data_IF_169961577654
#
_entry.id   IF_169961577654
#
_cell.length_a   1.000
_cell.length_b   1.000
_cell.length_c   1.000
_cell.angle_alpha   90.00
_cell.angle_beta   90.00
_cell.angle_gamma   90.00
#
_symmetry.space_group_name_H-M   'P 1'
#
loop_
_entity.id
_entity.type
_entity.pdbx_description
1 polymer ?
#
# COMPACT_ATOMS: atom_id res chain seq x y z
N UNK A 1 -4.72 1.19 -19.62
CA UNK A 1 -4.29 0.70 -18.09
C UNK A 1 -5.16 0.54 -17.31
N UNK A 2 -5.18 -0.90 -16.32
CA UNK A 2 -6.10 -0.87 -15.26
C UNK A 2 -5.47 -0.72 -14.08
N UNK A 3 -5.94 -0.38 -12.99
CA UNK A 3 -5.45 -0.64 -11.88
C UNK A 3 -6.10 -0.50 -10.84
N UNK A 4 -5.41 -1.74 -10.11
CA UNK A 4 -6.29 -2.28 -9.02
C UNK A 4 -5.72 -1.91 -7.60
N UNK A 5 -6.36 -1.59 -6.96
CA UNK A 5 -5.91 -1.06 -5.13
C UNK A 5 -5.95 -2.10 -4.47
N UNK A 6 -4.67 -2.56 -3.97
CA UNK A 6 -4.65 -4.01 -3.05
C UNK A 6 -4.41 -3.37 -1.68
N UNK A 7 -5.01 -2.99 -0.66
CA UNK A 7 -4.65 -3.27 0.79
C UNK A 7 -5.22 -4.54 1.54
N UNK A 8 -5.02 -4.35 3.09
CA UNK A 8 -5.85 -5.52 3.66
C UNK A 8 -5.06 -5.05 5.13
N UNK A 9 -6.04 -5.87 6.46
CA UNK A 9 -5.48 -5.81 8.08
C UNK A 9 -4.16 -6.91 8.02
N UNK A 10 -3.26 -6.25 9.24
CA UNK A 10 -2.11 -6.53 9.39
C UNK A 10 -2.17 -8.41 9.72
N UNK A 11 -1.48 -9.03 9.03
CA UNK A 11 -1.55 -10.12 8.64
C UNK A 11 -2.80 -11.24 8.21
N UNK A 12 -3.69 -10.43 7.42
CA UNK A 12 -4.36 -10.80 6.44
C UNK A 12 -4.06 -11.49 5.24
N UNK A 13 -2.79 -11.34 5.14
CA UNK A 13 -1.90 -12.46 3.56
C UNK A 13 -2.48 -11.50 2.64
N UNK A 14 -2.38 -9.98 2.63
CA UNK A 14 -2.13 -9.27 2.04
C UNK A 14 -0.87 -9.77 0.39
N UNK A 15 0.27 -10.28 1.00
CA UNK A 15 1.11 -10.48 -0.16
C UNK A 15 1.01 -11.60 -0.60
N UNK A 16 0.30 -12.68 0.03
CA UNK A 16 -0.20 -13.89 -0.79
C UNK A 16 -1.38 -13.25 -2.29
N UNK A 17 -2.20 -12.91 -1.54
CA UNK A 17 -2.86 -12.03 -2.59
C UNK A 17 -2.24 -11.36 -3.76
N UNK A 18 -1.35 -10.50 -3.50
CA UNK A 18 -0.66 -9.57 -4.51
C UNK A 18 0.39 -11.07 -5.65
N UNK A 19 0.97 -12.28 -4.55
CA UNK A 19 1.38 -13.18 -5.50
C UNK A 19 1.21 -14.18 -6.40
N UNK A 20 -0.57 -14.15 -5.68
CA UNK A 20 -1.48 -14.67 -6.69
C UNK A 20 -1.60 -14.25 -7.84
N UNK A 21 -2.30 -12.53 -7.58
CA UNK A 21 -2.11 -11.60 -8.86
C UNK A 21 -1.07 -11.06 -9.52
N UNK A 22 -0.10 -11.41 -9.05
CA UNK A 22 1.15 -11.22 -10.44
C UNK A 22 1.56 -12.82 -10.53
N UNK A 23 1.06 -13.76 -10.15
CA UNK A 23 0.75 -15.44 -11.36
C UNK A 23 0.09 -15.05 -12.93
N UNK A 24 -0.64 -13.90 -12.35
CA UNK A 24 -1.69 -14.02 -13.36
C UNK A 24 -1.55 -12.42 -14.36
N UNK A 25 -0.31 -11.99 -13.87
CA UNK A 25 0.10 -11.25 -15.26
C UNK A 25 0.40 -9.51 -15.24
N UNK A 26 -0.63 -9.50 -13.59
CA UNK A 26 -0.44 -8.04 -13.17
C UNK A 26 1.05 -8.02 -12.52
N UNK A 27 1.50 -6.46 -12.96
CA UNK A 27 2.24 -5.72 -12.35
C UNK A 27 1.99 -5.22 -10.74
N UNK A 28 2.60 -6.00 -10.28
CA UNK A 28 3.05 -5.26 -8.64
C UNK A 28 3.93 -4.28 -8.59
N UNK A 29 2.85 -2.86 -7.96
CA UNK A 29 3.50 -1.25 -7.61
C UNK A 29 3.06 -1.67 -5.82
N UNK A 30 4.41 -2.02 -5.84
CA UNK A 30 4.72 -1.56 -3.65
C UNK A 30 4.48 -0.22 -3.00
N UNK A 31 4.05 0.48 -3.01
CA UNK A 31 3.79 1.95 -2.49
C UNK A 31 4.93 2.09 -1.26
N UNK A 32 5.24 0.72 -0.20
CA UNK A 32 6.01 0.86 0.66
C UNK A 32 7.06 0.86 -0.11
N UNK A 33 7.08 0.27 -1.16
CA UNK A 33 8.85 0.03 -1.73
C UNK A 33 9.34 1.50 -2.05
N UNK A 34 8.49 2.00 -2.96
CA UNK A 34 8.82 3.12 -3.64
C UNK A 34 9.08 4.23 -2.55
N UNK A 35 8.57 4.26 -1.40
CA UNK A 35 9.22 5.30 -0.35
C UNK A 35 10.46 5.00 0.00
N UNK A 36 10.79 3.61 0.32
CA UNK A 36 12.05 3.06 0.36
C UNK A 36 13.07 3.33 -0.78
N UNK A 37 12.60 3.25 -1.96
CA UNK A 37 13.46 3.75 -2.88
C UNK A 37 13.72 5.16 -3.07
N UNK A 38 13.00 6.12 -3.05
CA UNK A 38 13.31 7.43 -2.87
C UNK A 38 13.87 7.66 -1.31
N UNK A 39 13.95 7.06 -0.15
CA UNK A 39 14.63 7.35 0.80
C UNK A 39 16.11 6.97 0.69
N UNK A 40 16.90 5.68 -0.34
CA UNK A 40 17.89 5.28 -0.94
C UNK A 40 18.56 6.49 -1.84
N UNK A 41 17.75 7.43 -2.12
CA UNK A 41 18.07 8.60 -3.73
C UNK A 41 18.66 9.42 -2.64
N UNK A 42 20.22 10.05 -2.50
CA UNK A 42 20.57 11.08 -1.99
C UNK A 42 20.00 12.17 -1.81
N UNK A 43 19.60 12.69 -3.42
CA UNK A 43 19.15 14.33 -3.42
C UNK A 43 17.59 14.49 -2.69
N UNK A 44 16.77 13.34 -2.76
CA UNK A 44 15.95 13.24 -1.72
C UNK A 44 16.11 12.74 -0.29
N UNK A 45 16.92 12.28 0.15
CA UNK A 45 17.31 11.83 1.72
C UNK A 45 18.05 13.64 1.82
N UNK A 46 18.52 14.15 1.12
CA UNK A 46 19.24 15.59 1.51
C UNK A 46 18.24 16.65 1.78
N UNK A 47 16.95 16.01 0.91
CA UNK A 47 15.49 17.00 1.29
C UNK A 47 14.92 16.84 2.85
N UNK A 48 15.07 15.54 3.39
CA UNK A 48 14.44 15.05 4.39
C UNK A 48 15.69 15.69 5.84
N UNK A 49 17.17 15.30 5.10
CA UNK A 49 18.04 15.82 6.31
C UNK A 49 18.17 17.52 6.67
N UNK A 50 17.60 18.52 5.74
CA UNK A 50 17.42 19.59 5.88
C UNK A 50 15.87 19.72 6.74
N UNK A 51 15.17 18.88 6.64
CA UNK A 51 13.79 19.16 8.07
C UNK A 51 14.32 18.65 9.01
N UNK A 52 15.06 17.65 9.05
CA UNK A 52 15.06 16.80 10.67
C UNK A 52 16.65 17.02 10.91
N UNK A 53 17.58 17.28 10.49
CA UNK A 53 18.73 17.74 10.49
C UNK A 53 19.77 16.50 10.14
N UNK A 54 20.93 16.60 9.95
CA UNK A 54 21.94 15.31 9.00
C UNK A 54 21.84 13.95 10.00
N UNK A 55 21.37 14.55 11.27
CA UNK A 55 21.51 12.59 11.90
C UNK A 55 20.39 11.53 11.13
N UNK A 56 19.67 12.29 10.40
CA UNK A 56 18.92 11.59 9.67
C UNK A 56 19.13 10.76 8.83
N UNK A 57 20.66 10.43 8.33
CA UNK A 57 21.66 10.45 7.03
C UNK A 57 22.01 8.99 7.58
N UNK A 58 22.18 8.46 6.95
CA UNK A 58 23.64 7.19 7.06
C UNK A 58 25.01 7.72 6.80
N UNK A 59 26.09 6.61 6.63
CA UNK A 59 27.32 6.87 5.83
C UNK A 59 27.41 6.91 4.31
N UNK A 60 26.29 6.05 3.94
CA UNK A 60 26.31 6.38 2.37
C UNK A 60 25.06 7.33 1.78
N UNK A 61 24.75 8.34 2.61
CA UNK A 61 23.66 9.76 2.82
C UNK A 61 22.42 9.09 1.76
N UNK A 62 22.08 7.92 2.23
CA UNK A 62 20.81 7.70 2.08
C UNK A 62 20.20 7.97 4.07
N UNK A 63 19.02 7.67 3.75
CA UNK A 63 17.56 7.76 4.75
C UNK A 63 18.29 6.49 6.34
N UNK A 64 18.70 7.25 7.21
CA UNK A 64 18.96 6.02 8.30
C UNK A 64 17.23 6.30 9.28
N UNK A 65 16.41 5.07 8.46
CA UNK A 65 15.23 4.54 9.15
C UNK A 65 14.97 4.57 10.52
N UNK A 66 16.03 4.29 11.04
CA UNK A 66 15.75 3.89 12.38
C UNK A 66 15.53 5.43 13.10
N UNK A 67 17.03 6.04 12.47
CA UNK A 67 17.22 7.22 12.94
C UNK A 67 15.69 8.16 13.01
N UNK A 68 15.33 8.49 11.83
CA UNK A 68 14.13 9.07 11.41
C UNK A 68 12.95 8.68 11.80
N UNK A 69 12.84 7.36 11.93
CA UNK A 69 11.72 6.80 12.99
C UNK A 69 11.75 7.31 13.96
N UNK A 70 12.84 7.74 14.95
CA UNK A 70 12.45 7.63 16.50
C UNK A 70 12.34 9.23 16.51
N UNK A 71 12.44 9.98 15.51
CA UNK A 71 11.73 11.25 15.73
C UNK A 71 10.37 11.55 15.18
N UNK A 72 10.24 11.34 14.01
CA UNK A 72 8.51 10.74 13.77
C UNK A 72 7.39 10.32 14.31
N UNK A 73 7.75 8.89 15.47
CA UNK A 73 6.99 8.28 16.32
C UNK A 73 6.21 8.98 17.20
N UNK A 74 6.83 9.57 17.75
CA UNK A 74 6.39 9.96 19.37
C UNK A 74 6.31 11.95 18.94
N UNK A 75 6.48 12.23 17.93
CA UNK A 75 5.74 13.77 17.17
C UNK A 75 5.35 13.54 16.05
N UNK A 76 3.60 14.07 16.12
CA UNK A 76 2.89 13.72 15.17
C UNK A 76 3.00 14.83 14.07
N UNK A 77 3.58 15.91 14.80
CA UNK A 77 3.88 17.49 13.63
C UNK A 77 4.67 17.19 12.87
N UNK A 78 5.87 16.08 13.76
CA UNK A 78 7.40 15.75 12.47
C UNK A 78 6.60 14.98 11.72
N UNK A 79 6.19 13.90 12.34
CA UNK A 79 4.95 12.60 11.41
C UNK A 79 4.64 13.61 9.92
N UNK A 80 3.93 14.88 10.43
CA UNK A 80 2.99 15.48 9.20
C UNK A 80 3.97 16.17 8.40
N UNK A 81 5.04 16.58 8.96
CA UNK A 81 6.03 17.29 8.14
C UNK A 81 6.57 16.19 7.34
N UNK A 82 7.07 15.27 7.59
CA UNK A 82 7.43 13.66 6.45
C UNK A 82 6.56 13.51 5.29
N UNK A 83 5.21 13.41 5.97
CA UNK A 83 4.39 13.18 5.11
C UNK A 83 4.25 14.44 4.23
N UNK A 84 4.13 15.22 4.23
CA UNK A 84 4.40 16.23 3.15
C UNK A 84 5.00 16.24 2.21
N UNK A 85 6.14 16.12 2.73
CA UNK A 85 7.30 15.91 1.55
C UNK A 85 7.76 14.35 0.84
N UNK A 86 7.08 12.87 1.57
CA UNK A 86 7.31 11.88 1.08
C UNK A 86 5.94 11.54 0.01
N UNK A 87 5.01 12.13 -0.12
CA UNK A 87 3.66 11.65 -0.29
C UNK A 87 3.52 12.43 -1.83
N UNK A 88 4.04 13.63 -2.17
CA UNK A 88 4.09 14.07 -3.44
C UNK A 88 5.22 14.27 -4.36
N UNK A 89 6.07 13.14 -3.72
CA UNK A 89 7.49 12.80 -4.22
C UNK A 89 7.25 11.00 -4.87
N UNK A 90 6.67 10.43 -4.15
CA UNK A 90 5.86 9.05 -4.16
C UNK A 90 4.96 8.84 -5.31
N UNK A 91 3.89 10.05 -5.18
CA UNK A 91 2.99 10.18 -6.55
C UNK A 91 4.28 10.43 -7.55
N UNK A 92 4.98 11.36 -7.64
CA UNK A 92 5.96 11.42 -8.95
C UNK A 92 6.39 9.86 -9.02
N UNK A 93 7.24 9.08 -8.65
CA UNK A 93 7.69 8.13 -8.70
C UNK A 93 7.03 6.98 -9.07
N UNK A 94 5.91 7.10 -8.75
CA UNK A 94 4.58 6.32 -9.21
C UNK A 94 4.23 6.62 -10.52
N UNK A 95 3.99 7.77 -10.77
CA UNK A 95 3.27 7.94 -12.12
C UNK A 95 4.70 7.93 -13.50
N UNK A 96 5.91 7.92 -12.92
CA UNK A 96 6.69 7.50 -13.53
C UNK A 96 6.95 6.12 -13.49
N UNK A 97 6.69 5.17 -13.07
CA UNK A 97 6.75 3.57 -12.91
C UNK A 97 5.61 2.80 -14.16
N UNK A 98 4.44 4.12 -13.27
CA UNK A 98 2.69 3.87 -14.36
C UNK A 98 3.50 4.11 -15.81
N UNK A 99 3.93 4.81 -16.40
CA UNK A 99 4.30 5.64 -17.30
C UNK A 99 5.23 4.68 -17.93
N UNK A 100 6.08 4.04 -17.88
CA UNK A 100 7.20 3.09 -18.18
C UNK A 100 6.58 1.77 -18.25
N UNK A 101 5.46 1.27 -17.85
CA UNK A 101 5.22 -0.20 -17.71
C UNK A 101 3.65 0.10 -19.02
N UNK A 102 3.49 1.45 -18.80
CA UNK A 102 2.57 1.92 -20.15
C UNK A 102 2.79 1.55 -21.72
N UNK A 103 4.30 1.87 -21.41
CA UNK A 103 5.73 2.26 -22.69
C UNK A 103 5.64 0.45 -23.32
N UNK A 104 5.60 -0.39 -22.16
CA UNK A 104 6.10 -1.54 -22.07
C UNK A 104 5.44 -2.86 -22.68
N UNK A 105 4.08 -2.16 -22.54
CA UNK A 105 2.67 -2.77 -22.55
C UNK A 105 1.03 -2.33 -22.47
N UNK A 106 0.96 -1.71 -23.88
CA UNK A 106 -0.42 -0.65 -24.21
C UNK A 106 -1.24 -0.74 -23.31
N UNK A 107 -1.54 -2.07 -22.37
CA UNK A 107 -3.11 -2.40 -21.87
C UNK A 107 -2.15 -3.47 -20.01
N UNK A 108 -1.67 -2.84 -19.67
CA UNK A 108 -1.38 -2.93 -18.20
C UNK A 108 -1.84 -3.04 -17.43
N UNK A 109 -2.52 -4.77 -16.72
CA UNK A 109 -3.19 -4.96 -15.22
C UNK A 109 -1.92 -4.16 -14.57
N UNK A 110 -2.07 -3.05 -13.40
CA UNK A 110 -1.21 -2.70 -12.42
C UNK A 110 -2.27 -3.11 -10.80
N UNK A 111 -1.12 -3.43 -9.96
CA UNK A 111 -1.93 -3.93 -8.63
C UNK A 111 -1.19 -2.62 -7.73
N UNK A 112 -1.59 -1.92 -6.94
CA UNK A 112 -1.35 -0.71 -6.44
C UNK A 112 -1.42 -1.22 -4.96
N UNK A 113 -0.08 -1.98 -4.53
CA UNK A 113 -0.37 -2.61 -2.78
C UNK A 113 0.41 -1.38 -2.18
N UNK A 114 -0.73 -0.77 -0.94
CA UNK A 114 0.00 -0.04 0.19
C UNK A 114 -0.98 -0.87 1.24
N UNK A 115 -0.38 -0.65 2.46
CA UNK A 115 -0.95 -0.64 3.86
C UNK A 115 -1.94 0.34 4.30
N UNK A 116 -2.05 1.44 3.98
CA UNK A 116 -2.57 2.74 4.17
C UNK A 116 -3.34 3.55 2.85
N UNK A 117 -3.59 2.60 2.05
CA UNK A 117 -4.49 2.69 0.58
C UNK A 117 -5.27 3.60 0.16
N UNK A 118 -6.21 3.51 1.42
CA UNK A 118 -7.42 4.06 1.70
C UNK A 118 -7.61 5.73 2.22
N UNK A 119 -6.54 5.45 3.22
CA UNK A 119 -6.73 6.51 4.57
C UNK A 119 -5.31 7.52 3.67
N UNK A 120 -4.77 7.17 3.01
CA UNK A 120 -3.44 8.28 2.15
C UNK A 120 -4.19 8.79 0.83
N UNK A 121 -5.36 8.17 0.49
CA UNK A 121 -6.19 8.66 -0.93
C UNK A 121 -5.58 8.38 -1.82
N UNK A 122 -4.52 7.55 -2.38
CA UNK A 122 -3.82 6.99 -3.09
C UNK A 122 -4.99 5.79 -3.73
N UNK A 123 -6.14 5.20 -3.35
CA UNK A 123 -7.01 4.76 -3.83
C UNK A 123 -7.98 5.67 -5.32
N UNK A 124 -7.60 6.84 -5.43
CA UNK A 124 -8.08 7.40 -6.54
C UNK A 124 -7.18 6.80 -7.49
N UNK A 125 -8.23 6.92 -8.73
CA UNK A 125 -8.50 6.25 -10.08
C UNK A 125 -7.90 4.68 -10.04
N UNK A 126 -7.98 3.99 -8.55
CA UNK A 126 -8.34 2.61 -9.12
C UNK A 126 -9.31 2.50 -9.57
N UNK A 127 -9.55 1.35 -10.06
CA UNK A 127 -11.28 0.73 -10.66
C UNK A 127 -11.60 0.12 -9.54
N UNK A 128 -10.95 -0.66 -9.07
CA UNK A 128 -11.48 -1.12 -7.73
C UNK A 128 -10.43 -1.30 -6.75
N UNK A 129 -10.95 -1.39 -5.23
CA UNK A 129 -9.73 -1.68 -4.26
C UNK A 129 -10.17 -2.78 -3.39
N UNK A 130 -9.21 -3.94 -3.17
CA UNK A 130 -9.10 -5.27 -2.89
C UNK A 130 -8.87 -5.36 -1.08
N UNK A 131 -9.95 -5.21 -0.39
CA UNK A 131 -9.26 -5.28 0.94
C UNK A 131 -8.99 -6.35 1.84
N UNK A 132 -7.88 -6.89 2.18
CA UNK A 132 -7.74 -8.43 2.58
C UNK A 132 -7.85 -8.49 3.90
N UNK A 133 -8.83 -9.63 4.62
CA UNK A 133 -9.20 -9.43 6.22
C UNK A 133 -9.15 -10.92 6.48
N UNK A 134 -9.12 -10.77 7.75
CA UNK A 134 -9.41 -11.87 8.70
C UNK A 134 -9.72 -11.96 9.78
N UNK A 135 -10.53 -13.20 10.19
CA UNK A 135 -10.89 -13.15 11.86
C UNK A 135 -10.01 -12.80 12.75
N UNK A 136 -9.87 -11.66 13.30
CA UNK A 136 -9.12 -11.48 14.79
C UNK A 136 -8.40 -12.67 15.51
N UNK A 137 -8.70 -13.37 15.37
CA UNK A 137 -7.92 -14.50 16.28
C UNK A 137 -6.89 -15.36 14.80
N UNK A 138 -7.19 -15.22 13.88
CA UNK A 138 -6.45 -15.75 12.78
C UNK A 138 -5.56 -14.65 12.68
N UNK A 139 -5.43 -13.47 13.19
CA UNK A 139 -4.62 -12.15 12.72
C UNK A 139 -3.35 -12.54 14.10
N UNK A 140 -3.97 -12.81 15.29
CA UNK A 140 -3.16 -13.25 16.39
C UNK A 140 -2.56 -14.59 15.94
N UNK A 141 -2.99 -14.92 15.98
CA UNK A 141 -2.09 -16.49 15.81
C UNK A 141 -0.72 -16.26 14.42
N UNK A 142 -1.32 -15.27 13.45
CA UNK A 142 -0.38 -15.31 12.60
C UNK A 142 0.88 -14.37 12.68
N UNK A 143 0.73 -13.15 13.64
CA UNK A 143 1.14 -12.09 13.93
C UNK A 143 2.23 -12.80 15.44
N UNK A 144 1.85 -13.80 16.19
CA UNK A 144 2.73 -14.48 17.08
C UNK A 144 3.42 -15.52 16.19
N UNK A 145 3.06 -16.71 15.76
CA UNK A 145 3.77 -17.33 14.94
C UNK A 145 4.86 -16.71 13.81
N UNK A 146 4.23 -16.09 12.93
CA UNK A 146 5.41 -16.03 11.77
C UNK A 146 5.99 -14.60 12.12
N UNK A 147 5.44 -13.24 13.30
CA UNK A 147 6.63 -12.43 13.32
C UNK A 147 7.20 -12.29 14.76
N UNK A 148 6.86 -13.60 15.78
CA UNK A 148 7.44 -13.28 16.73
C UNK A 148 6.90 -12.96 18.02
N UNK A 149 5.77 -12.36 17.43
CA UNK A 149 5.01 -10.79 18.64
C UNK A 149 4.31 -11.46 19.90
N UNK A 150 4.82 -10.76 21.12
CA UNK A 150 4.00 -11.24 22.20
C UNK A 150 2.41 -11.38 22.06
N UNK A 151 1.52 -11.96 23.00
CA UNK A 151 -0.07 -11.64 22.34
C UNK A 151 -0.31 -10.07 22.92
N UNK A 152 -0.01 -9.27 23.91
CA UNK A 152 -0.14 -8.08 23.82
C UNK A 152 0.39 -6.95 23.44
N UNK A 153 1.56 -7.54 22.53
CA UNK A 153 2.24 -6.84 21.07
C UNK A 153 1.02 -7.09 20.16
N UNK A 154 0.95 -8.07 19.49
CA UNK A 154 -0.08 -8.34 18.87
C UNK A 154 -1.44 -7.72 18.80
N UNK A 155 -1.88 -7.89 20.49
CA UNK A 155 -3.28 -7.61 20.22
C UNK A 155 -3.08 -5.50 20.08
N UNK A 156 -2.51 -5.20 20.56
CA UNK A 156 -2.23 -3.54 20.47
C UNK A 156 -2.07 -3.35 18.80
N UNK A 157 -1.63 -3.79 18.10
CA UNK A 157 -1.07 -3.83 16.70
C UNK A 157 -2.21 -4.44 15.79
N UNK A 158 -3.67 -5.17 16.65
CA UNK A 158 -4.37 -5.28 15.70
C UNK A 158 -5.58 -3.99 15.92
N UNK A 159 -5.46 -3.55 17.43
CA UNK A 159 -6.78 -2.37 17.75
C UNK A 159 -6.16 -1.47 17.51
N UNK A 160 -5.32 -0.95 16.67
CA UNK A 160 -4.89 0.11 15.87
C UNK A 160 -5.53 0.47 14.16
N UNK A 161 -5.68 -1.00 13.81
CA UNK A 161 -6.42 -1.02 12.50
C UNK A 161 -7.67 -0.22 12.39
N UNK A 162 -8.25 0.77 11.33
CA UNK A 162 -9.58 1.16 11.21
C UNK A 162 -10.61 -0.15 11.08
N UNK A 163 -11.53 0.03 11.61
CA UNK A 163 -12.65 -0.77 11.27
C UNK A 163 -13.09 -0.99 10.00
N UNK A 164 -13.98 -2.08 9.60
CA UNK A 164 -14.70 -2.31 8.24
C UNK A 164 -15.40 -0.99 7.57
N UNK A 165 -16.15 -0.05 8.66
CA UNK A 165 -17.08 0.94 8.06
C UNK A 165 -16.19 1.74 7.86
N UNK A 166 -15.45 2.07 8.20
CA UNK A 166 -14.45 3.38 8.35
C UNK A 166 -13.73 3.06 7.17
N UNK A 167 -13.26 1.93 6.54
CA UNK A 167 -12.46 1.52 5.67
C UNK A 167 -13.66 1.78 4.06
N UNK A 168 -14.96 1.29 4.48
CA UNK A 168 -16.14 1.67 3.17
C UNK A 168 -16.05 3.43 3.41
N UNK A 169 -16.36 3.84 4.55
CA UNK A 169 -15.99 5.65 4.33
C UNK A 169 -15.25 5.89 3.38
N UNK A 170 -13.88 5.46 3.64
CA UNK A 170 -12.55 5.70 3.01
C UNK A 170 -12.70 5.68 1.41
N UNK A 171 -13.16 4.01 0.97
CA UNK A 171 -13.26 3.91 -0.02
C UNK A 171 -14.46 4.92 -0.51
N UNK A 172 -15.30 5.12 -0.15
CA UNK A 172 -16.65 5.66 -0.61
C UNK A 172 -16.38 7.51 -0.85
N UNK A 173 -15.37 8.00 -0.09
CA UNK A 173 -14.68 9.45 0.10
C UNK A 173 -13.67 9.74 -1.48
N UNK A 174 -13.11 8.43 -1.74
CA UNK A 174 -12.14 8.12 -2.85
C UNK A 174 -12.86 7.78 -4.50
N UNK A 175 -14.32 7.73 -4.01
CA UNK A 175 -15.43 6.97 -5.26
C UNK A 175 -14.78 6.09 -5.77
N UNK A 176 -14.14 4.82 -5.16
CA UNK A 176 -14.00 3.63 -5.18
C UNK A 176 -14.55 2.13 -5.23
N UNK A 177 -14.84 1.67 -5.68
CA UNK A 177 -15.71 0.02 -5.21
C UNK A 177 -14.58 -0.54 -4.42
N UNK A 178 -14.97 -0.95 -3.53
CA UNK A 178 -14.38 -1.38 -1.87
C UNK A 178 -15.03 -2.90 -2.20
N UNK A 179 -14.30 -3.90 -2.20
CA UNK A 179 -14.36 -5.25 -2.31
C UNK A 179 -13.56 -6.16 -0.60
N UNK A 180 -14.37 -6.48 -0.01
CA UNK A 180 -13.48 -7.40 1.29
C UNK A 180 -12.99 -8.72 1.04
N UNK A 181 -11.76 -9.45 0.79
CA UNK A 181 -11.72 -10.87 0.65
C UNK A 181 -11.14 -11.46 2.17
N UNK A 182 -11.96 -12.22 2.48
CA UNK A 182 -12.06 -12.99 4.03
C UNK A 182 -10.86 -14.42 3.62
N UNK A 183 -9.99 -14.38 4.32
CA UNK A 183 -8.78 -15.00 4.16
C UNK A 183 -8.59 -15.89 5.51
N UNK A 184 -9.82 -16.37 5.66
CA UNK A 184 -9.60 -17.51 7.07
C UNK A 184 -9.62 -19.15 6.69
N UNK A 185 -9.46 -19.13 5.88
CA UNK A 185 -9.44 -20.68 5.40
C UNK A 185 -7.60 -20.95 4.79
N UNK A 186 -7.78 -21.66 3.85
CA UNK A 186 -6.25 -22.56 3.46
C UNK A 186 -6.07 -21.51 2.51
N UNK A 187 -4.46 -21.81 2.22
CA UNK A 187 -4.26 -20.85 0.82
C UNK A 187 -5.05 -21.74 -0.60
N UNK A 188 -5.62 -22.74 -0.99
CA UNK A 188 -5.83 -23.45 -1.50
C UNK A 188 -7.63 -22.47 -2.08
N UNK A 189 -8.19 -22.29 -1.01
CA UNK A 189 -9.90 -21.63 -0.74
C UNK A 189 -9.38 -20.03 -1.39
N UNK A 190 -8.37 -19.71 -0.46
CA UNK A 190 -7.83 -18.03 -1.50
C UNK A 190 -7.46 -17.74 -2.91
N UNK A 191 -6.74 -19.01 -3.42
CA UNK A 191 -6.70 -18.77 -4.48
C UNK A 191 -7.89 -18.72 -5.62
N UNK A 192 -9.17 -19.92 -4.97
CA UNK A 192 -10.18 -19.91 -6.02
C UNK A 192 -10.66 -18.72 -5.82
N UNK A 193 -10.62 -18.03 -4.43
CA UNK A 193 -11.24 -16.78 -4.28
C UNK A 193 -10.75 -15.70 -5.01
N UNK A 194 -9.26 -15.53 -4.76
CA UNK A 194 -9.01 -14.59 -5.87
C UNK A 194 -9.06 -14.75 -7.55
N UNK A 195 -9.48 -16.36 -8.15
CA UNK A 195 -9.60 -16.38 -9.12
C UNK A 195 -10.95 -16.00 -10.21
N UNK A 196 -11.70 -15.76 -8.68
CA UNK A 196 -13.28 -15.43 -9.07
C UNK A 196 -13.31 -14.14 -9.25
N UNK A 197 -12.32 -13.29 -8.14
CA UNK A 197 -12.60 -11.86 -8.47
C UNK A 197 -11.85 -11.52 -9.54
N UNK A 198 -10.69 -11.96 -9.88
CA UNK A 198 -9.81 -11.68 -10.66
C UNK A 198 -10.58 -11.43 -12.27
N UNK A 199 -11.23 -12.57 -12.64
CA UNK A 199 -11.87 -12.97 -13.64
C UNK A 199 -12.92 -11.87 -13.63
N UNK A 200 -14.13 -11.32 -12.66
CA UNK A 200 -14.87 -10.21 -12.47
C UNK A 200 -13.69 -8.57 -12.89
N UNK A 201 -12.87 -8.72 -12.17
CA UNK A 201 -12.38 -7.17 -12.10
C UNK A 201 -11.67 -7.40 -13.68
N UNK A 202 -11.29 -8.03 -14.40
CA UNK A 202 -11.30 -7.85 -16.01
C UNK A 202 -12.05 -7.66 -16.86
N UNK A 203 -13.12 -7.93 -15.95
CA UNK A 203 -14.50 -7.44 -17.12
C UNK A 203 -15.07 -6.06 -16.83
N UNK A 204 -14.63 -5.56 -15.70
CA UNK A 204 -14.93 -3.95 -15.65
C UNK A 204 -14.10 -3.33 -16.57
N UNK A 205 -15.24 -2.56 -17.17
CA UNK A 205 -14.54 -1.65 -18.83
C UNK A 205 -13.74 -0.19 -17.41
N UNK A 206 -12.63 -0.04 -18.32
CA UNK A 206 -12.17 1.07 -17.84
C UNK A 206 -12.50 2.71 -18.35
N UNK A 207 -12.96 3.75 -17.86
CA UNK A 207 -13.89 4.64 -18.83
C UNK A 207 -11.63 4.82 -19.79
N UNK A 208 -12.02 5.63 -20.69
CA UNK A 208 -10.84 5.78 -21.60
C UNK A 208 -10.17 7.28 -21.08
N UNK A 209 -10.67 8.25 -20.06
CA UNK A 209 -10.52 8.81 -19.23
C UNK A 209 -9.83 8.66 -17.91
N UNK A 210 -8.98 7.90 -17.53
CA UNK A 210 -7.57 8.27 -16.69
C UNK A 210 -6.49 9.23 -16.81
N UNK A 211 -7.19 10.09 -17.42
CA UNK A 211 -5.98 11.66 -17.72
C UNK A 211 -5.84 11.80 -16.73
N UNK A 212 -4.49 11.88 -15.48
CA UNK A 212 -4.26 11.91 -14.37
C UNK A 212 -3.99 13.54 -15.12
N UNK A 213 -4.00 14.44 -15.60
CA UNK A 213 -3.58 15.41 -15.36
C UNK A 213 -4.80 16.44 -14.40
N UNK A 214 -4.31 17.38 -13.66
CA UNK A 214 -4.49 17.92 -12.59
C UNK A 214 -4.91 17.38 -11.02
N UNK A 215 -3.41 17.20 -10.86
CA UNK A 215 -2.93 17.42 -9.07
C UNK A 215 -1.70 18.43 -9.42
N UNK A 216 -2.20 19.72 -9.83
CA UNK A 216 -1.48 21.00 -9.35
C UNK A 216 -2.09 21.22 -8.08
#
# INVERSE_FOLDING_TARGET
MKLLGLTGDIASGKSSVAALLQKRGAHILDADALVHELYDEPEFAGRVASLFGPGVLSAEKTIARRALGAIVFNDEAALKRLENLVHPAVAVLREDKLRALKTQNPAPIVVLEAVKLLESGQARGCAAVWCVICAPEIQLQRLMQKRGLSEDAARARISLQPPREEKRKLAAASEVPLLFIENNGTPCELEKKVEILWREFLKIETPETCQFENCQ
#
